data_IF_505985658751
#
_entry.id   IF_505985658751
#
_cell.length_a   1.000
_cell.length_b   1.000
_cell.length_c   1.000
_cell.angle_alpha   90.00
_cell.angle_beta   90.00
_cell.angle_gamma   90.00
#
_symmetry.space_group_name_H-M   'P 1'
#
loop_
_entity.id
_entity.type
_entity.pdbx_description
1 polymer ?
#
# COMPACT_ATOMS: atom_id res chain seq x y z
N UNK A 1 3.66 15.93 11.23
CA UNK A 1 2.43 16.39 10.62
C UNK A 1 1.66 15.11 10.44
N UNK A 2 0.43 15.81 9.63
CA UNK A 2 -0.75 15.03 9.61
C UNK A 2 -1.60 15.13 8.38
N UNK A 3 -2.01 14.20 7.63
CA UNK A 3 -3.16 14.39 6.45
C UNK A 3 -4.40 13.55 6.51
N UNK A 4 -4.74 14.23 5.77
CA UNK A 4 -6.28 13.80 5.88
C UNK A 4 -6.86 12.90 5.09
N UNK A 5 -7.53 11.80 5.21
CA UNK A 5 -8.10 10.69 4.28
C UNK A 5 -9.32 11.26 3.25
N UNK A 6 -8.83 12.01 2.07
CA UNK A 6 -9.39 12.55 1.57
C UNK A 6 -10.92 13.57 2.31
N UNK A 7 -12.05 13.16 1.75
CA UNK A 7 -13.66 13.74 2.45
C UNK A 7 -13.80 13.43 3.85
N UNK A 8 -13.41 12.26 4.19
CA UNK A 8 -13.55 11.66 5.15
C UNK A 8 -13.31 12.03 7.10
N UNK A 9 -12.47 13.42 6.60
CA UNK A 9 -11.96 13.99 7.83
C UNK A 9 -11.23 13.08 9.00
N UNK A 10 -10.95 11.74 8.07
CA UNK A 10 -10.40 10.97 9.38
C UNK A 10 -8.63 11.54 9.16
N UNK A 11 -7.53 11.68 10.25
CA UNK A 11 -6.80 11.80 10.21
C UNK A 11 -5.50 11.16 10.33
N UNK A 12 -4.85 10.86 9.31
CA UNK A 12 -3.22 9.99 9.06
C UNK A 12 -2.09 10.31 9.25
N UNK A 13 -0.87 9.96 9.88
CA UNK A 13 0.27 10.34 9.19
C UNK A 13 0.24 10.19 7.87
N UNK A 14 1.02 10.87 7.49
CA UNK A 14 1.93 11.20 6.30
C UNK A 14 2.84 9.76 5.60
N UNK A 15 2.78 9.31 6.65
CA UNK A 15 3.54 7.48 5.70
C UNK A 15 2.81 6.42 6.48
N UNK A 16 2.12 5.65 5.99
CA UNK A 16 1.35 4.48 6.48
C UNK A 16 2.29 3.50 6.62
N UNK A 17 2.32 2.43 7.14
CA UNK A 17 2.36 0.85 7.50
C UNK A 17 2.03 0.01 6.61
N UNK A 18 2.90 -0.55 5.68
CA UNK A 18 2.24 -1.59 4.21
C UNK A 18 1.98 -3.22 5.48
N UNK A 19 1.04 -3.60 5.19
CA UNK A 19 1.17 -4.83 6.45
C UNK A 19 1.28 -6.11 5.29
N UNK A 20 1.58 -6.24 4.28
CA UNK A 20 1.39 -7.12 3.04
C UNK A 20 2.20 -7.96 3.33
N UNK A 21 3.86 -7.17 3.91
CA UNK A 21 4.91 -8.29 4.11
C UNK A 21 4.47 -9.13 5.88
N UNK A 22 4.23 -8.74 6.40
CA UNK A 22 3.47 -9.70 7.98
C UNK A 22 2.85 -10.66 7.88
N UNK A 23 1.87 -10.90 6.06
CA UNK A 23 0.73 -11.64 6.07
C UNK A 23 1.50 -12.90 5.96
N UNK A 24 2.83 -13.14 5.62
CA UNK A 24 3.66 -15.24 5.80
C UNK A 24 3.71 -15.03 4.43
N UNK A 25 3.52 -16.38 3.93
CA UNK A 25 3.75 -17.45 3.04
C UNK A 25 2.01 -17.41 2.58
N UNK A 26 1.71 -17.45 1.22
CA UNK A 26 0.40 -17.35 0.10
C UNK A 26 0.76 -17.36 -1.50
N UNK A 27 -0.03 -18.21 -1.57
CA UNK A 27 -0.06 -19.01 -3.25
C UNK A 27 -0.74 -18.28 -3.74
N UNK A 28 -1.31 -18.61 -5.22
CA UNK A 28 -2.47 -17.84 -5.86
C UNK A 28 -1.65 -18.32 -7.38
N UNK A 29 -2.87 -19.07 -8.02
CA UNK A 29 -3.10 -19.31 -9.33
C UNK A 29 -1.19 -20.77 -9.36
N UNK A 30 -1.18 -20.78 -8.15
CA UNK A 30 0.49 -21.73 -8.35
C UNK A 30 1.71 -20.80 -8.24
N UNK A 31 1.74 -19.68 -7.82
CA UNK A 31 2.85 -18.90 -7.99
C UNK A 31 2.46 -17.95 -6.47
N UNK A 32 3.92 -17.68 -6.03
CA UNK A 32 3.69 -17.33 -4.48
C UNK A 32 3.33 -15.78 -4.87
N UNK A 33 2.68 -15.37 -3.75
CA UNK A 33 1.91 -14.25 -4.15
C UNK A 33 2.36 -13.56 -2.78
N UNK A 34 2.95 -14.51 -1.31
CA UNK A 34 3.52 -13.58 -0.23
C UNK A 34 4.82 -13.27 -0.29
N UNK A 35 5.45 -13.00 0.96
CA UNK A 35 6.69 -12.91 1.30
C UNK A 35 7.58 -13.61 1.85
N UNK A 36 7.25 -15.53 1.84
CA UNK A 36 7.54 -15.96 2.56
C UNK A 36 7.60 -15.73 4.27
N UNK A 37 8.09 -16.68 4.70
CA UNK A 37 7.88 -17.17 6.19
C UNK A 37 8.27 -16.07 7.01
N UNK A 38 7.63 -15.28 8.09
CA UNK A 38 7.78 -14.30 8.95
C UNK A 38 8.05 -15.18 10.39
N UNK A 39 8.03 -13.69 10.95
CA UNK A 39 8.14 -13.86 12.51
C UNK A 39 7.28 -12.72 13.12
N UNK A 40 6.64 -13.21 13.95
CA UNK A 40 5.00 -12.45 14.39
C UNK A 40 5.85 -11.91 15.33
N UNK A 41 6.82 -12.05 16.14
CA UNK A 41 7.43 -11.41 17.25
C UNK A 41 8.21 -10.39 16.85
N UNK A 42 9.16 -10.30 15.59
CA UNK A 42 9.61 -9.32 15.11
C UNK A 42 8.51 -8.89 14.13
N UNK A 43 7.54 -8.17 13.71
CA UNK A 43 6.44 -8.16 13.18
C UNK A 43 5.31 -7.03 14.22
N UNK A 44 5.79 -8.05 15.25
CA UNK A 44 4.44 -7.29 16.41
C UNK A 44 5.63 -5.89 16.94
N UNK A 45 6.86 -6.24 16.87
CA UNK A 45 7.94 -5.40 17.62
C UNK A 45 8.20 -3.87 16.29
N UNK A 46 7.91 -4.90 14.99
CA UNK A 46 8.15 -3.47 13.82
C UNK A 46 6.63 -2.25 13.48
N UNK A 47 5.64 -3.17 14.30
CA UNK A 47 4.56 -2.36 14.23
C UNK A 47 4.22 -1.32 15.31
N UNK A 48 4.72 -2.09 16.82
CA UNK A 48 4.95 -0.85 18.08
C UNK A 48 6.16 0.45 17.69
N UNK A 49 7.12 -0.32 17.18
CA UNK A 49 8.33 0.98 16.32
C UNK A 49 7.68 1.86 15.39
N UNK A 50 6.78 1.80 14.69
CA UNK A 50 6.33 2.19 13.56
C UNK A 50 5.37 3.08 14.65
N UNK A 51 4.63 2.97 15.45
CA UNK A 51 3.54 3.48 16.14
C UNK A 51 4.71 4.50 17.52
N UNK A 52 5.53 3.74 18.24
CA UNK A 52 6.47 5.18 18.73
C UNK A 52 6.68 5.97 17.67
N UNK A 53 7.36 5.77 16.43
CA UNK A 53 7.48 7.23 15.64
C UNK A 53 6.36 7.97 15.35
N UNK A 54 5.26 7.66 15.26
CA UNK A 54 3.85 8.54 14.86
C UNK A 54 3.75 8.05 13.55
N UNK A 55 3.87 6.90 12.98
CA UNK A 55 3.39 5.96 12.19
C UNK A 55 1.53 5.55 12.75
N UNK A 56 0.71 6.35 12.22
CA UNK A 56 -0.75 6.11 12.39
C UNK A 56 -1.35 5.23 11.47
N UNK A 57 -1.71 5.24 10.29
CA UNK A 57 -1.73 4.70 9.41
C UNK A 57 -1.39 3.14 9.42
N UNK A 58 -2.20 2.10 9.36
CA UNK A 58 -2.26 0.52 9.26
C UNK A 58 -2.79 0.08 8.06
N UNK A 59 -2.02 -0.48 6.92
CA UNK A 59 -3.09 -1.07 5.39
C UNK A 59 -2.52 -2.64 5.25
N UNK A 60 -3.72 -3.17 5.43
CA UNK A 60 -3.74 -4.65 5.55
C UNK A 60 -4.68 -5.18 4.58
N UNK A 61 -4.83 -6.42 4.63
CA UNK A 61 -6.00 -7.10 3.71
C UNK A 61 -6.36 -8.96 4.37
N UNK A 62 -7.26 -8.93 3.99
CA UNK A 62 -8.08 -10.02 4.46
C UNK A 62 -7.59 -11.31 3.98
N UNK A 63 -6.81 -11.05 2.76
CA UNK A 63 -6.14 -12.26 1.78
C UNK A 63 -4.65 -12.19 2.12
N UNK A 64 -4.03 -11.55 2.87
CA UNK A 64 -2.47 -11.55 3.08
C UNK A 64 -2.27 -12.39 4.09
N UNK A 65 -1.45 -13.55 3.74
CA UNK A 65 -1.50 -14.34 4.77
C UNK A 65 -2.93 -15.58 4.78
N UNK A 66 -3.77 -15.41 4.11
CA UNK A 66 -5.19 -15.99 4.50
C UNK A 66 -5.25 -15.26 5.90
N UNK A 67 -5.51 -14.14 6.13
CA UNK A 67 -6.04 -13.62 7.06
C UNK A 67 -5.13 -13.19 8.09
N UNK A 68 -3.97 -13.79 8.17
CA UNK A 68 -2.62 -13.83 9.15
C UNK A 68 -2.23 -12.26 9.41
N UNK A 69 -2.16 -11.77 8.28
CA UNK A 69 -1.73 -10.08 8.42
C UNK A 69 -2.54 -8.83 9.75
N UNK A 70 -3.92 -9.57 9.56
CA UNK A 70 -5.29 -9.08 10.04
C UNK A 70 -5.12 -9.47 11.29
N UNK A 71 -4.63 -10.66 11.75
CA UNK A 71 -4.34 -11.42 13.41
C UNK A 71 -3.13 -10.61 13.76
N UNK A 72 -1.85 -10.42 13.08
CA UNK A 72 -1.01 -10.18 13.60
C UNK A 72 -1.28 -8.20 14.05
N UNK A 73 -1.70 -8.08 13.40
CA UNK A 73 -1.55 -6.12 13.55
C UNK A 73 -2.65 -6.19 14.81
N UNK A 74 -3.74 -6.69 14.82
CA UNK A 74 -5.21 -6.99 15.71
C UNK A 74 -4.39 -7.26 17.34
N UNK A 75 -3.46 -8.08 17.41
CA UNK A 75 -2.28 -8.52 18.46
C UNK A 75 -2.01 -7.36 18.76
N UNK A 76 -0.91 -6.87 17.98
CA UNK A 76 0.01 -5.60 18.06
C UNK A 76 -0.71 -4.08 18.40
N UNK A 77 -2.16 -4.42 18.21
CA UNK A 77 -2.60 -2.70 18.33
C UNK A 77 -3.71 -3.00 19.64
N UNK A 78 -3.58 -4.05 20.27
CA UNK A 78 -4.45 -4.43 20.63
C UNK A 78 -4.42 -3.28 22.44
N UNK A 79 -5.45 -2.35 22.53
CA UNK A 79 -5.39 -1.58 23.50
C UNK A 79 -4.77 -0.01 23.15
N UNK A 80 -4.32 0.11 21.34
CA UNK A 80 -4.15 1.06 21.19
C UNK A 80 -5.52 1.90 19.54
N UNK A 81 -6.27 0.87 19.77
CA UNK A 81 -7.23 1.07 18.84
C UNK A 81 -7.47 2.28 18.59
N UNK A 82 -7.79 3.34 19.51
CA UNK A 82 -8.34 4.95 19.32
C UNK A 82 -7.27 5.60 18.85
N UNK A 83 -5.91 5.17 18.60
CA UNK A 83 -5.10 5.76 18.23
C UNK A 83 -4.43 5.91 16.90
N UNK A 84 -4.98 4.69 16.14
CA UNK A 84 -5.00 3.84 15.24
C UNK A 84 -6.09 4.81 14.14
N UNK A 85 -5.61 4.34 12.63
CA UNK A 85 -6.46 4.36 11.60
C UNK A 85 -6.26 2.92 10.97
N UNK A 86 -7.29 2.01 10.75
CA UNK A 86 -7.00 0.34 10.59
C UNK A 86 -7.79 0.90 8.88
N UNK A 87 -6.85 0.61 7.91
CA UNK A 87 -7.19 0.01 6.58
C UNK A 87 -6.73 -1.39 6.07
N UNK A 88 -8.07 -2.12 5.68
CA UNK A 88 -8.15 -3.77 5.30
C UNK A 88 -8.86 -3.20 3.92
N UNK A 89 -9.08 -4.72 3.44
CA UNK A 89 -9.43 -4.92 2.17
C UNK A 89 -10.36 -6.05 1.72
N UNK A 90 -10.93 -6.96 1.20
CA UNK A 90 -11.81 -7.30 0.53
C UNK A 90 -11.82 -7.91 -0.58
N UNK A 91 -12.75 -8.86 -1.48
CA UNK A 91 -12.76 -9.24 -2.65
C UNK A 91 -12.15 -10.60 -3.68
N UNK A 92 -11.08 -10.64 -2.49
CA UNK A 92 -10.35 -12.23 -3.34
C UNK A 92 -10.97 -13.05 -2.06
N UNK A 93 -10.83 -14.38 -2.55
CA UNK A 93 -11.78 -15.51 -1.58
C UNK A 93 -10.66 -16.73 -1.22
N UNK A 94 -10.12 -17.21 -0.17
CA UNK A 94 -8.68 -17.72 0.06
C UNK A 94 -9.29 -19.03 1.00
N UNK A 95 -8.70 -19.94 0.98
CA UNK A 95 -8.78 -21.44 1.43
C UNK A 95 -7.04 -20.81 2.65
N UNK A 96 -7.65 -20.27 4.34
CA UNK A 96 -6.56 -20.01 5.46
C UNK A 96 -5.68 -20.95 5.73
N UNK A 97 -6.72 -22.18 5.88
CA UNK A 97 -5.32 -23.21 6.13
C UNK A 97 -4.21 -23.93 5.52
N UNK A 98 -4.76 -23.87 3.80
CA UNK A 98 -3.78 -24.15 2.78
C UNK A 98 -3.17 -22.88 2.38
N UNK A 99 -3.57 -21.83 2.49
CA UNK A 99 -2.86 -20.62 2.36
C UNK A 99 -2.21 -20.43 0.69
N UNK A 100 -3.63 -20.00 0.53
CA UNK A 100 -4.13 -20.48 -1.02
C UNK A 100 -4.95 -19.45 -1.48
N UNK A 101 -5.23 -18.43 -2.28
CA UNK A 101 -6.11 -18.04 -2.96
C UNK A 101 -7.00 -18.59 -4.00
N UNK A 102 -8.23 -18.59 -3.89
CA UNK A 102 -8.62 -19.34 -4.70
C UNK A 102 -9.70 -18.64 -5.32
N UNK A 103 -10.14 -17.67 -5.46
CA UNK A 103 -11.06 -16.76 -6.46
C UNK A 103 -11.34 -15.02 -5.68
N UNK A 104 -12.39 -14.55 -6.56
CA UNK A 104 -12.70 -13.39 -6.33
C UNK A 104 -14.34 -13.27 -5.93
N UNK A 105 -15.02 -12.27 -4.88
CA UNK A 105 -16.39 -12.19 -4.86
C UNK A 105 -16.35 -10.99 -4.07
N UNK A 106 -16.96 -10.17 -4.66
CA UNK A 106 -17.44 -9.15 -4.58
C UNK A 106 -19.04 -8.48 -4.23
N UNK A 107 -19.95 -9.63 -3.98
CA UNK A 107 -21.44 -9.54 -3.83
C UNK A 107 -21.53 -9.29 -2.38
N UNK A 108 -22.88 -8.26 -2.34
CA UNK A 108 -22.98 -7.52 -1.49
C UNK A 108 -23.46 -8.75 -0.24
N UNK A 109 -23.89 -9.76 -0.51
CA UNK A 109 -23.43 -10.99 0.74
C UNK A 109 -22.08 -10.77 0.88
N UNK A 110 -21.29 -11.05 0.08
CA UNK A 110 -19.74 -11.15 0.87
C UNK A 110 -19.10 -10.47 1.08
N UNK A 111 -19.45 -8.98 0.68
CA UNK A 111 -18.76 -7.79 1.48
C UNK A 111 -18.75 -8.02 2.97
N UNK A 112 -20.39 -7.98 3.05
CA UNK A 112 -20.03 -7.85 4.80
C UNK A 112 -20.03 -9.14 5.31
N UNK A 113 -20.12 -10.59 5.12
CA UNK A 113 -19.28 -11.45 5.28
C UNK A 113 -17.66 -11.44 5.68
N UNK A 114 -17.22 -10.77 4.55
CA UNK A 114 -16.01 -10.32 4.45
C UNK A 114 -15.18 -9.50 5.93
N UNK A 115 -15.82 -8.50 5.99
CA UNK A 115 -16.11 -7.20 6.48
C UNK A 115 -16.18 -7.96 8.53
N UNK A 116 -17.10 -8.62 8.34
CA UNK A 116 -17.48 -9.28 9.62
C UNK A 116 -16.60 -9.84 9.90
N UNK A 117 -15.87 -10.82 9.37
CA UNK A 117 -14.82 -11.41 9.79
C UNK A 117 -13.07 -10.69 9.71
N UNK A 118 -12.79 -9.78 8.74
CA UNK A 118 -11.85 -8.93 9.60
C UNK A 118 -11.88 -8.12 10.50
N UNK A 119 -13.24 -7.84 10.83
CA UNK A 119 -13.40 -7.32 12.48
C UNK A 119 -12.84 -8.23 13.50
N UNK A 120 -13.50 -9.31 13.43
CA UNK A 120 -12.93 -10.43 14.34
C UNK A 120 -11.62 -10.89 14.46
N UNK A 121 -11.01 -10.73 13.24
CA UNK A 121 -9.29 -11.51 13.09
C UNK A 121 -8.53 -9.86 13.76
N UNK A 122 -9.35 -8.37 13.41
CA UNK A 122 -8.32 -7.75 14.17
C UNK A 122 -8.62 -7.05 15.43
N UNK A 123 -9.59 -8.06 16.08
CA UNK A 123 -10.36 -7.53 17.71
C UNK A 123 -11.17 -6.12 17.80
N UNK A 124 -11.70 -5.81 16.50
CA UNK A 124 -12.21 -4.25 16.75
C UNK A 124 -13.83 -4.23 16.39
N UNK A 125 -14.57 -3.51 16.66
CA UNK A 125 -16.06 -3.33 16.56
C UNK A 125 -16.28 -2.34 15.22
N UNK A 126 -14.90 -1.56 14.78
CA UNK A 126 -14.67 -0.77 13.84
C UNK A 126 -13.74 -1.02 12.18
N UNK A 127 -13.74 -0.65 11.03
CA UNK A 127 -12.62 -0.88 10.42
C UNK A 127 -12.50 0.71 10.12
N UNK A 128 -12.04 1.95 9.83
CA UNK A 128 -11.68 3.56 9.18
C UNK A 128 -11.38 3.13 8.35
N UNK A 129 -11.00 2.21 7.40
CA UNK A 129 -11.29 2.30 5.88
C UNK A 129 -11.29 1.30 5.22
N UNK A 130 -12.23 0.64 4.22
CA UNK A 130 -12.50 -0.58 4.07
C UNK A 130 -12.23 -0.66 2.17
N UNK A 131 -11.59 -1.44 2.03
CA UNK A 131 -11.22 -1.20 0.20
C UNK A 131 -11.54 -2.74 -0.50
N UNK A 132 -12.18 -2.09 -1.58
CA UNK A 132 -12.30 -3.21 -2.87
C UNK A 132 -11.10 -3.44 -3.19
N UNK A 133 -10.35 -4.50 -3.32
CA UNK A 133 -9.69 -5.20 -3.54
C UNK A 133 -9.04 -5.87 -5.22
N UNK A 134 -10.13 -5.91 -5.58
CA UNK A 134 -9.95 -6.76 -7.07
C UNK A 134 -10.19 -5.26 -8.02
N UNK A 135 -9.20 -5.21 -8.17
CA UNK A 135 -8.44 -4.15 -9.71
C UNK A 135 -9.22 -4.13 -10.30
N UNK A 136 -9.60 -5.44 -11.40
CA UNK A 136 -10.37 -5.41 -12.77
C UNK A 136 -11.96 -5.60 -12.54
N UNK A 137 -12.66 -5.21 -10.91
CA UNK A 137 -13.92 -5.88 -11.19
C UNK A 137 -14.62 -4.72 -12.53
N UNK A 138 -15.54 -5.34 -13.15
CA UNK A 138 -16.33 -4.97 -13.96
C UNK A 138 -17.08 -3.47 -13.57
N UNK A 139 -17.03 -2.69 -14.00
CA UNK A 139 -17.51 -1.21 -14.04
C UNK A 139 -19.35 -0.89 -13.87
N UNK A 140 -19.78 -2.38 -13.91
CA UNK A 140 -21.71 -2.50 -13.91
C UNK A 140 -21.79 -3.18 -13.08
N UNK A 141 -21.14 -3.82 -12.08
CA UNK A 141 -20.63 -4.14 -10.79
C UNK A 141 -20.50 -3.36 -9.74
N UNK A 142 -19.58 -2.23 -9.84
CA UNK A 142 -19.65 -0.96 -8.92
C UNK A 142 -20.48 -0.63 -8.20
N UNK A 143 -22.03 -0.40 -8.53
CA UNK A 143 -22.91 0.44 -7.84
C UNK A 143 -23.49 -0.43 -6.78
N UNK A 144 -23.44 -1.81 -7.05
CA UNK A 144 -23.82 -2.94 -6.25
C UNK A 144 -22.58 -3.08 -5.12
N UNK A 145 -21.74 -2.61 -5.45
CA UNK A 145 -20.27 -2.52 -4.26
C UNK A 145 -20.37 -1.62 -3.44
N UNK A 146 -21.11 -0.24 -3.81
CA UNK A 146 -20.88 0.85 -3.53
C UNK A 146 -22.16 0.77 -2.46
N UNK A 147 -23.19 0.62 -2.86
CA UNK A 147 -24.53 0.11 -1.85
C UNK A 147 -24.01 -0.66 -0.97
N UNK A 148 -23.94 -1.70 -1.08
CA UNK A 148 -23.14 -2.62 0.41
C UNK A 148 -22.04 -1.64 1.24
N UNK A 149 -21.57 -1.10 0.79
CA UNK A 149 -20.40 -0.60 1.88
C UNK A 149 -21.28 0.94 2.63
N UNK A 150 -22.00 1.37 1.55
CA UNK A 150 -22.83 2.65 2.06
C UNK A 150 -23.57 2.18 3.24
N UNK A 151 -24.20 0.74 2.90
CA UNK A 151 -24.62 -0.31 3.87
C UNK A 151 -24.27 -0.60 4.85
N UNK A 152 -22.10 -0.39 5.14
CA UNK A 152 -21.59 -1.06 6.39
C UNK A 152 -21.34 0.46 7.04
N UNK A 153 -21.16 1.60 6.26
CA UNK A 153 -21.22 2.78 7.13
C UNK A 153 -22.27 3.20 7.80
N UNK A 154 -23.55 2.54 7.40
CA UNK A 154 -24.37 2.71 8.03
C UNK A 154 -24.89 2.38 9.37
N UNK A 155 -24.39 0.88 9.34
CA UNK A 155 -24.36 0.14 10.23
C UNK A 155 -23.53 0.48 11.18
N UNK A 156 -22.31 1.69 10.91
CA UNK A 156 -21.35 1.51 12.04
C UNK A 156 -19.96 0.79 11.97
N UNK A 157 -20.27 -0.18 11.13
CA UNK A 157 -18.85 -1.26 11.00
C UNK A 157 -17.67 -0.84 10.21
N UNK A 158 -17.94 -0.09 9.34
CA UNK A 158 -16.94 0.95 8.81
C UNK A 158 -17.25 2.27 9.31
N UNK A 159 -15.92 2.98 8.56
CA UNK A 159 -15.83 5.14 8.71
C UNK A 159 -15.55 5.38 7.54
N UNK A 160 -15.61 4.58 6.27
CA UNK A 160 -15.07 5.06 5.10
C UNK A 160 -14.65 4.11 3.82
N UNK A 161 -14.99 4.11 2.94
CA UNK A 161 -14.20 2.95 1.79
C UNK A 161 -13.37 3.37 0.80
N UNK A 162 -12.83 2.55 -0.19
CA UNK A 162 -12.29 2.96 -1.08
C UNK A 162 -12.35 1.73 -1.80
N UNK A 163 -11.56 2.05 -3.11
CA UNK A 163 -10.77 1.22 -4.15
C UNK A 163 -9.72 0.65 -3.98
N UNK A 164 -8.73 0.10 -4.36
CA UNK A 164 -7.48 -0.69 -5.23
C UNK A 164 -7.37 -0.90 -6.19
N UNK A 165 -7.34 0.16 -7.25
CA UNK A 165 -7.37 -0.14 -8.62
C UNK A 165 -6.14 1.07 -9.14
N UNK A 166 -5.61 0.68 -10.65
CA UNK A 166 -4.81 1.63 -10.96
C UNK A 166 -5.78 2.04 -12.53
N UNK A 167 -6.73 2.02 -12.38
CA UNK A 167 -7.90 2.64 -13.28
C UNK A 167 -8.30 3.84 -12.88
N UNK A 168 -8.04 4.84 -13.68
CA UNK A 168 -8.53 6.23 -13.60
C UNK A 168 -9.90 6.27 -13.70
N UNK A 169 -10.58 5.30 -14.52
CA UNK A 169 -12.03 5.18 -14.89
C UNK A 169 -12.78 4.21 -13.88
N UNK A 170 -12.45 3.58 -13.21
CA UNK A 170 -12.89 2.56 -11.95
C UNK A 170 -12.90 3.69 -11.17
N UNK A 171 -11.73 4.53 -10.71
CA UNK A 171 -11.39 5.16 -9.04
C UNK A 171 -12.84 6.34 -9.57
N UNK A 172 -12.51 7.07 -10.67
CA UNK A 172 -13.70 8.18 -10.55
C UNK A 172 -15.11 7.69 -11.05
N UNK A 173 -15.26 6.29 -11.03
CA UNK A 173 -16.78 5.79 -10.73
C UNK A 173 -16.90 5.52 -9.59
N UNK A 174 -16.47 4.72 -8.71
CA UNK A 174 -16.34 4.78 -6.93
C UNK A 174 -16.42 6.03 -6.44
N UNK A 175 -15.73 6.82 -6.65
CA UNK A 175 -15.60 8.09 -6.28
C UNK A 175 -17.31 8.95 -6.37
N UNK A 176 -18.07 8.20 -6.39
CA UNK A 176 -19.69 8.93 -6.92
C UNK A 176 -20.56 8.14 -5.49
N UNK A 177 -19.61 7.33 -4.99
CA UNK A 177 -20.21 7.05 -3.60
C UNK A 177 -20.03 8.24 -2.24
N UNK A 178 -20.61 8.04 -1.26
CA UNK A 178 -20.59 10.10 -0.48
C UNK A 178 -19.91 9.28 0.59
N UNK A 179 -19.51 8.45 1.17
CA UNK A 179 -18.23 7.76 1.99
C UNK A 179 -17.20 7.10 1.37
N UNK A 180 -17.20 7.42 0.02
CA UNK A 180 -15.50 7.00 -0.70
C UNK A 180 -14.57 7.96 -0.41
N UNK A 181 -13.50 7.85 0.34
CA UNK A 181 -12.71 8.34 1.20
C UNK A 181 -11.28 8.21 -0.01
N UNK A 182 -10.94 7.13 -0.62
CA UNK A 182 -9.62 6.59 -1.00
C UNK A 182 -9.79 6.21 -2.21
N UNK A 183 -8.59 6.17 -2.68
CA UNK A 183 -7.83 5.27 -3.71
C UNK A 183 -6.61 4.21 -3.72
N UNK A 184 -6.40 3.83 -3.53
CA UNK A 184 -5.58 2.88 -3.21
C UNK A 184 -4.42 2.57 -5.06
N UNK A 185 -3.70 3.26 -4.91
CA UNK A 185 -2.96 2.97 -6.45
C UNK A 185 -1.68 2.75 -6.58
N UNK A 186 -0.63 2.00 -7.48
CA UNK A 186 0.71 2.06 -7.74
C UNK A 186 1.21 3.07 -8.15
N UNK A 187 2.48 4.13 -7.25
CA UNK A 187 2.77 4.53 -7.47
C UNK A 187 3.88 4.40 -6.49
N UNK A 188 5.59 5.09 -7.58
CA UNK A 188 6.77 5.46 -7.18
C UNK A 188 7.60 6.62 -7.86
N UNK A 189 9.14 7.14 -7.26
CA UNK A 189 9.55 7.89 -8.43
C UNK A 189 10.16 7.07 -9.88
N UNK A 190 10.33 5.80 -9.57
CA UNK A 190 10.38 5.06 -11.33
C UNK A 190 8.98 5.28 -11.94
N UNK A 191 7.73 5.48 -11.36
CA UNK A 191 6.30 4.87 -11.83
C UNK A 191 5.75 6.10 -11.43
N UNK A 192 5.32 7.31 -12.08
CA UNK A 192 4.51 7.98 -12.37
C UNK A 192 3.01 7.93 -12.71
N UNK A 193 2.08 8.48 -11.93
CA UNK A 193 0.48 8.24 -12.08
C UNK A 193 -0.06 9.58 -12.30
N UNK A 194 0.17 10.71 -13.30
CA UNK A 194 -0.58 11.56 -12.93
C UNK A 194 -1.87 11.81 -13.17
N UNK A 195 -2.78 10.85 -13.81
CA UNK A 195 -4.06 10.45 -13.93
C UNK A 195 -5.04 10.18 -12.43
N UNK A 196 -4.23 9.36 -12.29
CA UNK A 196 -4.39 9.01 -10.93
C UNK A 196 -4.74 10.04 -9.42
N UNK A 197 -3.92 10.62 -9.89
CA UNK A 197 -3.51 11.59 -8.93
C UNK A 197 -4.64 12.76 -9.01
N UNK A 198 -4.86 12.99 -10.41
CA UNK A 198 -5.61 13.55 -10.98
C UNK A 198 -7.05 13.25 -10.71
N UNK A 199 -7.35 12.52 -10.52
CA UNK A 199 -8.84 11.73 -10.49
C UNK A 199 -9.08 12.05 -8.79
N UNK A 200 -7.99 11.83 -7.95
CA UNK A 200 -7.89 11.98 -6.42
C UNK A 200 -8.27 13.22 -6.06
N UNK A 201 -7.77 14.24 -6.94
CA UNK A 201 -7.32 15.32 -6.31
C UNK A 201 -8.96 15.88 -6.69
N UNK A 202 -9.32 16.03 -7.83
CA UNK A 202 -10.85 16.54 -8.41
C UNK A 202 -11.75 15.85 -7.59
N UNK A 203 -11.71 14.56 -7.26
CA UNK A 203 -12.72 13.50 -6.59
C UNK A 203 -12.71 13.90 -4.65
N UNK A 204 -11.81 15.19 -4.47
CA UNK A 204 -11.28 14.98 -2.85
C UNK A 204 -11.42 13.96 -2.41
N UNK A 205 -10.60 12.84 -2.72
CA UNK A 205 -10.05 11.46 -2.65
C UNK A 205 -8.83 11.33 -1.95
N UNK A 206 -8.38 10.91 -1.17
CA UNK A 206 -6.99 10.11 -0.71
C UNK A 206 -6.42 8.98 -1.73
N UNK A 207 -4.95 9.72 -2.03
CA UNK A 207 -3.93 8.84 -2.56
C UNK A 207 -3.48 8.10 -1.43
N UNK A 208 -3.51 6.79 -1.82
CA UNK A 208 -2.85 5.75 -0.61
C UNK A 208 -2.30 5.01 -1.57
N UNK A 209 -0.76 4.98 -1.19
CA UNK A 209 0.42 4.54 -2.55
C UNK A 209 0.77 3.56 -2.37
N UNK A 210 0.00 2.36 -3.06
CA UNK A 210 1.00 0.99 -2.51
C UNK A 210 2.31 0.54 -3.23
N UNK A 211 3.42 -0.34 -3.34
CA UNK A 211 4.36 -0.10 -3.35
C UNK A 211 5.47 1.15 -4.12
N UNK A 212 5.07 1.73 -2.67
CA UNK A 212 6.30 3.39 -3.19
C UNK A 212 7.76 3.38 -2.96
N UNK A 213 7.85 2.16 -2.89
CA UNK A 213 9.50 1.58 -2.69
C UNK A 213 9.85 0.37 -3.61
N UNK A 214 9.08 0.59 -4.90
CA UNK A 214 9.43 -0.45 -6.02
C UNK A 214 9.56 -1.55 -5.25
N UNK A 215 8.31 -2.39 -4.83
CA UNK A 215 8.78 -3.45 -4.10
C UNK A 215 10.38 -3.83 -3.17
N UNK A 216 10.97 -2.98 -2.86
CA UNK A 216 11.93 -2.68 -1.75
C UNK A 216 13.03 -2.34 -2.90
N UNK A 217 13.31 -2.16 -4.42
CA UNK A 217 14.23 -1.67 -5.25
C UNK A 217 14.71 0.13 -4.48
N UNK A 218 13.90 0.66 -3.69
CA UNK A 218 14.27 2.06 -3.85
C UNK A 218 15.10 2.23 -2.38
N UNK A 219 15.06 0.75 -1.65
CA UNK A 219 16.11 1.03 -0.41
C UNK A 219 17.20 0.75 -0.48
N UNK A 220 17.99 0.66 -1.89
CA UNK A 220 19.28 0.92 -2.34
C UNK A 220 20.02 -0.97 -1.77
N UNK A 221 19.31 -2.06 -1.22
CA UNK A 221 20.16 -2.68 -0.98
C UNK A 221 20.17 -3.71 -1.82
N UNK A 222 19.70 -3.88 -3.07
CA UNK A 222 19.64 -4.72 -4.16
C UNK A 222 20.76 -4.28 -5.51
N UNK A 223 21.52 -5.28 -5.52
CA UNK A 223 22.52 -5.13 -6.88
C UNK A 223 22.10 -5.71 -7.68
N UNK A 224 23.04 -6.05 -8.95
CA UNK A 224 23.11 -6.78 -10.25
C UNK A 224 23.06 -8.20 -9.64
N UNK A 225 24.18 -8.50 -8.67
CA UNK A 225 23.88 -9.67 -8.19
C UNK A 225 23.32 -10.64 -7.34
N UNK A 226 21.75 -9.53 -7.05
CA UNK A 226 20.89 -9.85 -5.83
C UNK A 226 19.84 -11.34 -6.18
N UNK A 227 19.65 -12.25 -5.57
CA UNK A 227 18.74 -13.21 -6.06
C UNK A 227 17.98 -13.34 -4.91
N UNK A 228 16.64 -13.13 -4.64
CA UNK A 228 15.31 -13.69 -4.30
C UNK A 228 15.30 -14.91 -4.10
N UNK A 229 14.51 -15.16 -3.07
CA UNK A 229 14.18 -16.62 -2.65
C UNK A 229 13.04 -17.21 -3.80
N UNK A 230 12.64 -18.50 -3.81
CA UNK A 230 11.86 -18.75 -4.84
C UNK A 230 10.49 -18.60 -4.07
N UNK A 231 10.09 -18.68 -2.72
CA UNK A 231 9.27 -18.01 -2.44
C UNK A 231 8.62 -17.09 -2.20
N UNK A 232 9.74 -15.91 -2.48
CA UNK A 232 9.00 -14.72 -2.57
C UNK A 232 8.12 -14.02 -3.63
N UNK A 233 7.37 -13.32 -3.26
CA UNK A 233 6.42 -12.80 -4.97
C UNK A 233 7.10 -12.53 -5.82
N UNK A 234 8.15 -11.55 -6.04
CA UNK A 234 8.61 -11.03 -6.73
C UNK A 234 9.71 -12.02 -7.26
N UNK A 235 9.59 -13.15 -7.39
CA UNK A 235 10.65 -14.26 -8.09
C UNK A 235 9.00 -14.85 -8.96
N UNK A 236 7.64 -14.81 -8.08
CA UNK A 236 6.82 -15.56 -8.97
C UNK A 236 5.64 -14.68 -9.93
N UNK A 237 6.86 -13.16 -10.37
CA UNK A 237 6.01 -11.90 -11.11
C UNK A 237 5.49 -11.09 -10.64
N UNK A 238 5.18 -11.01 -9.59
CA UNK A 238 4.31 -9.62 -8.61
C UNK A 238 5.97 -8.45 -8.80
N UNK A 239 6.80 -8.62 -9.05
CA UNK A 239 7.84 -8.01 -8.43
C UNK A 239 7.98 -6.87 -10.04
N UNK A 240 6.98 -7.28 -10.66
CA UNK A 240 7.88 -7.06 -12.00
C UNK A 240 6.63 -5.36 -12.49
N UNK A 241 8.01 -4.49 -12.81
CA UNK A 241 8.96 -4.51 -13.64
C UNK A 241 10.49 -4.42 -13.31
N UNK A 242 10.54 -4.37 -12.16
CA UNK A 242 10.98 -3.85 -11.28
C UNK A 242 12.49 -4.83 -10.92
N UNK A 243 11.55 -6.36 -10.63
CA UNK A 243 12.31 -7.44 -10.43
C UNK A 243 11.48 -8.43 -11.44
N UNK A 244 12.84 -9.03 -12.39
CA UNK A 244 12.08 -10.28 -13.03
C UNK A 244 12.81 -11.68 -12.95
N UNK A 245 11.78 -12.75 -12.89
CA UNK A 245 12.79 -13.75 -11.97
C UNK A 245 13.35 -13.79 -10.63
N UNK A 246 12.77 -12.91 -9.83
CA UNK A 246 13.67 -12.72 -8.88
C UNK A 246 15.00 -12.28 -8.29
N UNK A 247 15.18 -11.26 -9.87
CA UNK A 247 16.29 -10.51 -9.67
C UNK A 247 16.32 -9.02 -10.19
N UNK A 248 16.82 -7.88 -9.70
CA UNK A 248 16.49 -6.95 -9.85
C UNK A 248 16.91 -6.55 -11.74
N UNK A 249 15.85 -5.69 -11.96
CA UNK A 249 15.94 -5.76 -13.73
C UNK A 249 17.18 -4.50 -13.58
N UNK A 250 18.38 -4.54 -14.75
CA UNK A 250 19.31 -3.67 -14.97
C UNK A 250 18.89 -2.10 -14.96
N UNK A 251 17.62 -2.09 -15.92
CA UNK A 251 17.16 -0.71 -16.58
C UNK A 251 16.38 -0.02 -14.71
N UNK A 252 15.57 -0.48 -14.12
CA UNK A 252 15.50 -0.30 -12.74
C UNK A 252 16.41 0.18 -11.80
N UNK A 253 18.12 -0.75 -11.96
CA UNK A 253 19.03 -0.30 -11.49
C UNK A 253 19.37 1.10 -11.75
N UNK A 254 19.53 1.50 -13.01
CA UNK A 254 20.17 2.15 -13.61
C UNK A 254 19.31 3.74 -13.61
N UNK A 255 18.15 3.61 -13.47
CA UNK A 255 17.07 4.72 -13.16
C UNK A 255 17.02 5.25 -11.71
N UNK A 256 17.43 4.12 -11.01
CA UNK A 256 17.46 4.28 -9.66
C UNK A 256 18.91 5.11 -9.14
N UNK A 257 19.91 4.75 -9.75
CA UNK A 257 21.06 5.09 -9.82
C UNK A 257 21.16 6.57 -9.91
N UNK A 258 20.66 7.23 -11.80
CA UNK A 258 20.44 8.18 -12.19
C UNK A 258 19.87 9.52 -11.22
N UNK A 259 19.43 9.15 -10.34
CA UNK A 259 18.79 9.96 -9.34
C UNK A 259 18.90 9.61 -8.08
N UNK A 260 19.85 9.16 -7.61
CA UNK A 260 20.34 8.56 -6.48
C UNK A 260 20.90 9.95 -5.67
N UNK A 261 21.65 10.55 -6.42
CA UNK A 261 21.99 11.46 -5.39
C UNK A 261 21.13 12.82 -4.56
N UNK A 262 20.00 12.55 -5.97
CA UNK A 262 19.13 13.67 -5.14
C UNK A 262 17.94 13.17 -4.21
N UNK A 263 18.12 11.84 -4.16
CA UNK A 263 17.30 11.46 -3.64
C UNK A 263 17.84 11.17 -2.18
N UNK A 264 19.15 11.25 -2.54
CA UNK A 264 19.60 11.23 -0.40
C UNK A 264 20.26 12.49 -0.37
N UNK A 265 19.93 13.53 -0.64
CA UNK A 265 20.58 15.09 -0.57
C UNK A 265 19.54 15.52 0.76
N UNK A 266 20.33 16.17 1.37
CA UNK A 266 19.71 16.73 2.87
C UNK A 266 19.46 15.90 3.70
N UNK A 267 20.84 14.58 3.83
CA UNK A 267 20.90 13.84 4.56
C UNK A 267 19.64 12.59 5.03
N UNK A 268 18.87 12.58 3.73
CA UNK A 268 18.28 11.42 3.74
C UNK A 268 18.45 10.10 3.24
N UNK A 269 18.22 8.90 3.74
CA UNK A 269 18.29 7.69 2.66
C UNK A 269 17.78 7.62 1.67
N UNK A 270 17.78 6.52 0.82
CA UNK A 270 16.77 6.00 -0.53
C UNK A 270 15.40 6.22 -0.08
N UNK A 271 15.44 5.46 0.61
CA UNK A 271 13.56 4.88 1.07
C UNK A 271 13.15 6.48 2.04
N UNK A 272 13.74 7.25 2.21
CA UNK A 272 12.95 8.59 2.86
C UNK A 272 13.10 9.60 1.55
N UNK A 273 14.07 9.40 0.81
CA UNK A 273 13.92 10.72 -0.68
C UNK A 273 13.08 9.75 -1.39
N UNK A 274 13.05 8.43 -2.16
CA UNK A 274 11.68 8.24 -2.74
C UNK A 274 9.98 8.26 -1.77
N UNK A 275 9.73 8.59 -1.14
CA UNK A 275 9.18 8.73 0.22
C UNK A 275 8.87 10.11 0.01
N UNK A 276 9.48 10.90 0.19
CA UNK A 276 9.68 12.60 -0.35
C UNK A 276 9.31 12.81 -1.14
N UNK A 277 9.37 11.92 -2.47
CA UNK A 277 9.03 12.31 -3.59
C UNK A 277 7.24 12.01 -3.73
N UNK A 278 7.23 10.92 -3.01
CA UNK A 278 5.63 10.88 -3.31
C UNK A 278 4.69 11.83 -2.09
N UNK A 279 5.69 12.61 -1.00
CA UNK A 279 5.18 13.69 -0.24
C UNK A 279 5.07 14.34 -0.62
N UNK A 280 5.81 15.26 -1.92
CA UNK A 280 5.91 16.15 -2.81
C UNK A 280 4.40 15.87 -3.37
N UNK A 281 3.86 15.33 -3.89
CA UNK A 281 2.70 15.27 -5.03
C UNK A 281 1.66 15.44 -5.10
N UNK A 282 1.34 16.03 -3.30
CA UNK A 282 0.00 16.24 -2.72
C UNK A 282 -0.24 16.19 -1.42
N UNK A 283 -1.31 16.94 -0.89
CA UNK A 283 -1.35 17.00 0.59
C UNK A 283 -2.36 15.66 0.66
N UNK A 284 -2.84 14.92 -0.01
CA UNK A 284 -3.65 13.19 -0.24
C UNK A 284 -3.03 12.11 -0.61
N UNK A 285 -1.72 12.73 -0.80
CA UNK A 285 -1.02 11.50 -0.82
C UNK A 285 -0.38 10.53 0.14
N UNK A 286 -0.61 9.52 0.69
CA UNK A 286 -0.18 8.74 1.78
C UNK A 286 0.41 7.47 1.68
N UNK A 287 1.46 7.62 1.15
CA UNK A 287 2.64 6.20 0.80
C UNK A 287 2.31 5.46 2.25
N UNK A 288 2.43 3.77 1.69
CA UNK A 288 2.51 2.89 2.59
C UNK A 288 3.05 1.30 2.09
N UNK A 289 4.41 2.06 2.66
CA UNK A 289 5.77 1.42 2.51
C UNK A 289 5.66 -0.10 3.17
N UNK A 290 5.78 -0.78 3.07
CA UNK A 290 5.94 -2.58 3.35
C UNK A 290 7.29 -2.35 4.20
N UNK A 291 6.79 -3.20 5.75
CA UNK A 291 7.67 -2.95 6.88
C UNK A 291 7.11 -4.52 7.24
N UNK A 292 8.64 -4.98 7.79
CA UNK A 292 8.92 -6.42 8.62
C UNK A 292 9.65 -6.60 10.11
N UNK A 293 10.14 -5.13 9.89
CA UNK A 293 11.34 -4.92 10.62
C UNK A 293 11.20 -3.99 11.49
N UNK A 294 11.91 -3.66 12.90
CA UNK A 294 11.84 -2.31 13.59
C UNK A 294 13.28 -1.39 12.72
N UNK A 295 14.06 -2.17 12.25
CA UNK A 295 14.96 -1.54 11.26
C UNK A 295 14.29 -0.39 10.05
N UNK A 296 13.55 -1.64 9.46
CA UNK A 296 12.33 -0.93 8.24
C UNK A 296 11.21 0.59 8.75
N UNK A 297 10.60 0.14 9.92
CA UNK A 297 10.06 0.58 10.73
C UNK A 297 11.25 2.43 11.02
N UNK A 298 11.78 2.74 11.65
CA UNK A 298 12.75 3.38 11.44
C UNK A 298 12.80 4.15 10.44
N UNK A 299 13.32 3.35 9.39
CA UNK A 299 13.99 4.14 8.59
C UNK A 299 12.75 4.98 7.37
N UNK A 300 11.97 4.06 7.49
CA UNK A 300 10.80 4.47 6.50
C UNK A 300 9.58 5.64 7.61
N UNK A 301 9.77 5.67 8.96
CA UNK A 301 9.37 6.60 9.77
C UNK A 301 10.07 7.79 9.92
N UNK A 302 11.19 8.08 9.59
CA UNK A 302 12.56 9.11 8.76
C UNK A 302 11.79 9.97 7.71
N UNK A 303 10.87 9.29 6.94
CA UNK A 303 10.11 10.35 6.29
C UNK A 303 9.21 11.21 6.87
N UNK A 304 9.21 11.04 7.49
CA UNK A 304 8.24 11.98 8.87
C UNK A 304 8.80 13.44 9.10
N UNK A 305 10.19 13.13 9.29
CA UNK A 305 10.98 14.25 9.41
C UNK A 305 11.78 15.21 8.81
N UNK A 306 11.74 14.36 7.59
CA UNK A 306 12.34 14.48 5.98
C UNK A 306 11.88 15.60 5.50
N UNK A 307 10.52 15.46 5.45
CA UNK A 307 9.39 15.73 4.57
C UNK A 307 9.25 15.26 2.88
N UNK A 308 8.32 16.06 2.21
CA UNK A 308 8.54 16.67 0.68
C UNK A 308 9.85 16.82 0.29
N UNK A 309 10.24 16.38 -1.10
CA UNK A 309 10.79 16.48 -2.13
C UNK A 309 11.01 18.21 -2.37
N UNK A 310 11.97 19.17 -2.81
CA UNK A 310 11.68 20.32 -2.82
C UNK A 310 11.14 20.54 -4.60
N UNK A 311 10.67 21.66 -4.96
CA UNK A 311 9.70 21.69 -6.42
C UNK A 311 11.50 21.88 -7.53
N UNK A 312 12.77 21.82 -6.74
CA UNK A 312 13.60 21.81 -7.26
C UNK A 312 14.57 20.27 -7.49
N UNK A 313 14.35 19.87 -6.43
CA UNK A 313 14.37 18.09 -6.27
C UNK A 313 13.59 17.35 -7.50
N UNK A 314 12.26 17.52 -7.27
CA UNK A 314 11.06 17.14 -8.25
C UNK A 314 11.69 17.46 -9.58
N UNK A 315 12.25 18.41 -10.00
CA UNK A 315 12.32 18.66 -11.48
C UNK A 315 13.82 18.22 -11.94
N UNK A 316 14.40 17.82 -11.39
CA UNK A 316 15.88 17.75 -11.38
C UNK A 316 15.40 15.84 -11.19
N UNK A 317 14.98 15.20 -10.96
CA UNK A 317 14.28 14.04 -10.92
C UNK A 317 13.49 13.49 -12.28
N UNK A 318 12.80 14.85 -12.63
CA UNK A 318 11.99 14.68 -13.91
C UNK A 318 12.82 14.21 -15.21
N UNK A 319 13.91 15.56 -14.90
CA UNK A 319 15.00 15.98 -15.91
C UNK A 319 15.74 14.66 -16.14
N UNK A 320 16.31 13.69 -15.25
CA UNK A 320 17.31 12.69 -14.91
C UNK A 320 17.00 11.55 -15.53
N UNK A 321 15.35 11.35 -15.24
CA UNK A 321 14.69 10.01 -15.33
C UNK A 321 14.13 9.75 -17.23
N UNK A 322 14.03 11.13 -17.88
CA UNK A 322 13.35 11.80 -18.93
C UNK A 322 14.68 11.41 -19.78
N UNK A 323 16.23 11.84 -19.53
CA UNK A 323 17.17 11.66 -20.61
C UNK A 323 17.87 9.88 -20.23
N UNK A 324 17.26 9.57 -19.14
CA UNK A 324 17.37 7.84 -19.52
C UNK A 324 16.61 7.18 -20.05
N UNK A 325 15.57 8.00 -20.90
CA UNK A 325 14.33 7.45 -22.11
C UNK A 325 14.76 8.12 -23.46
N UNK A 326 15.99 8.05 -24.09
CA UNK A 326 16.36 8.55 -25.02
C UNK A 326 15.77 7.12 -25.84
N UNK A 327 15.32 7.10 -26.68
CA UNK A 327 14.59 5.84 -27.69
C UNK A 327 15.73 5.42 -28.80
N UNK A 328 16.40 3.89 -27.90
CA UNK A 328 17.61 3.30 -28.75
C UNK A 328 16.45 2.91 -30.20
N UNK A 329 17.12 3.27 -31.06
CA UNK A 329 16.84 3.23 -32.48
C UNK A 329 16.33 1.57 -32.83
#
# INVERSE_FOLDING_TARGET
MSRILGRSGIKVSDVGFGCWAIGGPMTGGGQPIGWGVTDDAVSVAAIWRALDLGITFFDTADVYGGGHSELVLGEALAGHRDEVVIATKFGYTFDAEAKVAVGADASPGYVRLACEASLRRLGTDRIDLYQLHQAELPLAEADLVIEALEQLVADGLIRSYGWSTDDPVRAAAFAAGANCAAIQHGANVLVDTPEMFAVCDSCDLASVIRSPLAMGLLTGKYTAQSQLAADDCRSGGMGAPAFTGGRPTPEWLARLDAIREVLTSGGRNLAQGALGWLLARGQRTVPIPGIRTVEQAAENAGALRTGPLSAAEMAQIATLLAAGQEPGD
#
